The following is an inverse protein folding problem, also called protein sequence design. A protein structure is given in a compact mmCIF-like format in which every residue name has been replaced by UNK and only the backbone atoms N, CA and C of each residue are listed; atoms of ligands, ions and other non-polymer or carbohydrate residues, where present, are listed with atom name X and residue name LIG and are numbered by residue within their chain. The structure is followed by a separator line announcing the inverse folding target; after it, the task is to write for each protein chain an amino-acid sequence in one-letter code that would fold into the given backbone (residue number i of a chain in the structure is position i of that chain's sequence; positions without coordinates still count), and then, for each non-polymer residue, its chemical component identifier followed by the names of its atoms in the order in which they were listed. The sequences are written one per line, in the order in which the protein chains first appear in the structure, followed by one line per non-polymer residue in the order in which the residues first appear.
data_IF_956304073639
#
_entry.id   IF_956304073639
#
_cell.length_a   1.000
_cell.length_b   1.000
_cell.length_c   1.000
_cell.angle_alpha   90.00
_cell.angle_beta   90.00
_cell.angle_gamma   90.00
#
_symmetry.space_group_name_H-M   'P 1'
#
loop_
_entity.id
_entity.type
_entity.pdbx_description
1 polymer ?
#
# COMPACT_ATOMS: atom_id res chain seq x y z
N UNK A 1 13.18 -2.95 11.82
CA UNK A 1 13.67 -1.60 12.42
C UNK A 1 12.22 -1.71 13.01
N UNK A 2 11.47 -1.61 14.29
CA UNK A 2 10.14 -1.29 15.16
C UNK A 2 10.06 0.18 15.02
N UNK A 3 8.79 0.01 15.04
CA UNK A 3 8.24 1.38 14.57
C UNK A 3 6.69 1.56 15.43
N UNK A 4 7.52 2.29 16.29
CA UNK A 4 6.69 2.78 17.55
C UNK A 4 5.64 4.27 17.40
N UNK A 5 6.11 4.68 16.57
CA UNK A 5 5.30 5.98 16.45
C UNK A 5 4.17 5.49 14.98
N UNK A 6 2.54 6.31 15.32
CA UNK A 6 1.76 6.02 14.33
C UNK A 6 2.11 6.85 13.35
N UNK A 7 2.60 7.53 12.67
CA UNK A 7 2.48 8.55 12.03
C UNK A 7 4.25 8.29 11.19
N UNK A 8 4.63 7.43 9.99
CA UNK A 8 6.40 7.75 9.87
C UNK A 8 5.96 8.22 7.92
N UNK A 9 7.44 8.63 7.71
CA UNK A 9 7.55 9.02 6.09
C UNK A 9 8.32 8.05 5.59
N UNK A 10 7.97 7.53 4.72
CA UNK A 10 8.38 6.31 3.87
C UNK A 10 8.94 7.00 2.06
N UNK A 11 9.88 6.40 1.75
CA UNK A 11 10.59 6.31 0.54
C UNK A 11 9.82 4.93 -0.18
N UNK A 12 9.12 4.56 -1.47
CA UNK A 12 8.95 3.32 -1.84
C UNK A 12 10.31 3.39 -2.50
N UNK A 13 10.35 2.08 -2.31
CA UNK A 13 12.00 1.35 -2.93
C UNK A 13 11.08 0.65 -4.37
N UNK A 14 10.13 0.49 -4.06
CA UNK A 14 9.36 -0.55 -5.49
C UNK A 14 7.96 0.24 -5.82
N UNK A 15 7.85 -0.31 -6.91
CA UNK A 15 5.89 0.36 -7.12
C UNK A 15 4.94 -0.16 -5.99
N UNK A 16 4.63 0.96 -5.89
CA UNK A 16 2.94 0.57 -4.96
C UNK A 16 2.17 0.55 -5.87
N UNK A 17 1.75 -1.17 -5.82
CA UNK A 17 0.52 -0.71 -6.11
C UNK A 17 -0.80 -1.11 -5.61
N UNK A 18 -2.31 -0.06 -5.76
CA UNK A 18 -3.17 -0.12 -5.11
C UNK A 18 -4.09 -0.42 -6.17
N UNK A 19 -4.60 -1.41 -5.92
CA UNK A 19 -6.39 -1.95 -6.12
C UNK A 19 -7.58 -2.26 -5.99
N UNK A 20 -8.69 -2.28 -6.47
CA UNK A 20 -9.66 -2.71 -6.12
C UNK A 20 -10.38 -3.46 -6.94
N UNK A 21 -10.28 -4.76 -6.43
CA UNK A 21 -11.60 -5.95 -7.62
C UNK A 21 -12.97 -5.84 -7.39
N UNK A 22 -13.68 -5.49 -8.19
CA UNK A 22 -15.27 -5.89 -8.36
C UNK A 22 -15.24 -7.09 -9.15
N UNK A 23 -15.96 -7.98 -8.18
CA UNK A 23 -16.76 -9.30 -8.09
C UNK A 23 -17.84 -9.04 -9.05
N UNK A 24 -18.20 -8.62 -9.20
CA UNK A 24 -19.63 -8.22 -10.47
C UNK A 24 -18.88 -8.24 -11.66
N UNK A 25 -17.96 -7.30 -11.89
CA UNK A 25 -17.86 -7.21 -13.45
C UNK A 25 -16.70 -7.81 -13.97
N UNK A 26 -15.54 -8.30 -12.72
CA UNK A 26 -14.63 -9.01 -13.01
C UNK A 26 -13.64 -8.24 -13.12
N UNK A 27 -13.64 -7.00 -12.79
CA UNK A 27 -12.52 -5.92 -13.25
C UNK A 27 -11.81 -5.63 -12.23
N UNK A 28 -10.45 -5.50 -12.29
CA UNK A 28 -9.36 -4.58 -11.30
C UNK A 28 -8.88 -3.57 -11.93
N UNK A 29 -9.39 -2.65 -10.96
CA UNK A 29 -9.08 -1.06 -11.12
C UNK A 29 -7.69 -0.61 -10.51
N UNK A 30 -6.97 -0.09 -11.09
CA UNK A 30 -5.60 0.50 -10.45
C UNK A 30 -5.64 1.88 -10.08
N UNK A 31 -5.27 2.11 -8.30
CA UNK A 31 -5.18 3.53 -8.35
C UNK A 31 -3.81 4.35 -8.50
N UNK A 32 -3.57 5.29 -8.58
CA UNK A 32 -2.68 6.12 -8.63
C UNK A 32 -2.60 7.35 -7.02
N UNK A 33 -1.49 7.66 -7.07
CA UNK A 33 -1.27 8.71 -5.81
C UNK A 33 -2.21 10.02 -5.92
N UNK A 34 -2.95 10.26 -7.11
CA UNK A 34 -3.13 12.01 -7.42
C UNK A 34 -4.93 11.19 -7.27
N UNK A 35 -5.67 9.72 -6.94
CA UNK A 35 -6.76 9.46 -6.77
C UNK A 35 -7.47 9.54 -5.50
N UNK A 36 -8.61 10.39 -5.61
CA UNK A 36 -8.91 10.87 -3.68
C UNK A 36 -9.12 9.69 -3.24
N UNK A 37 -9.09 8.79 -3.91
CA UNK A 37 -10.22 7.07 -3.10
C UNK A 37 -8.17 6.51 -2.73
N UNK A 38 -7.64 6.61 -3.44
CA UNK A 38 -6.46 5.89 -3.26
C UNK A 38 -5.58 5.31 -1.99
N UNK A 39 -6.06 6.71 -0.75
CA UNK A 39 -5.59 5.76 0.71
C UNK A 39 -6.44 5.01 1.03
N UNK A 40 -8.10 5.77 0.85
CA UNK A 40 -8.71 4.01 1.06
C UNK A 40 -9.03 2.94 0.37
N UNK A 41 -8.75 2.19 -1.04
CA UNK A 41 -8.01 1.49 -1.74
C UNK A 41 -6.70 0.89 -0.92
N UNK A 42 -6.01 1.64 -0.69
CA UNK A 42 -4.91 1.62 0.40
C UNK A 42 -5.37 0.40 1.81
N UNK A 43 -6.14 1.01 2.78
CA UNK A 43 -6.78 0.77 3.68
C UNK A 43 -7.67 -0.97 3.37
N UNK A 44 -8.34 -1.12 2.58
CA UNK A 44 -9.18 -1.97 1.99
C UNK A 44 -7.91 -3.40 1.76
N UNK A 45 -7.01 -3.00 0.98
CA UNK A 45 -6.01 -4.23 0.20
C UNK A 45 -5.26 -4.33 1.61
N UNK A 46 -4.92 -3.51 2.45
CA UNK A 46 -4.52 -4.56 4.27
C UNK A 46 -5.41 -4.88 4.80
N UNK A 47 -6.74 -4.34 4.88
CA UNK A 47 -7.92 -5.37 5.64
C UNK A 47 -7.82 -6.05 5.27
N UNK A 48 -7.83 -6.92 3.98
CA UNK A 48 -7.96 -7.68 3.12
C UNK A 48 -6.77 -8.88 3.29
N UNK A 49 -5.35 -8.29 3.63
CA UNK A 49 -3.89 -8.90 3.91
C UNK A 49 -4.50 -9.20 5.41
N UNK A 50 -4.71 -8.61 6.25
CA UNK A 50 -4.93 -8.86 7.85
C UNK A 50 -5.84 -10.27 7.83
N UNK A 51 -7.05 -10.21 7.61
CA UNK A 51 -7.85 -11.29 7.32
C UNK A 51 -7.70 -12.84 6.61
N UNK A 52 -6.55 -11.98 5.24
CA UNK A 52 -5.90 -13.55 4.88
C UNK A 52 -4.88 -14.21 5.64
N UNK A 53 -4.44 -13.78 6.54
CA UNK A 53 -3.67 -14.12 7.36
C UNK A 53 -4.05 -14.07 8.69
N UNK A 54 -5.53 -13.81 9.36
CA UNK A 54 -6.32 -14.11 10.32
C UNK A 54 -5.25 -13.16 11.39
N UNK A 55 -5.04 -12.38 11.20
CA UNK A 55 -4.40 -11.36 12.38
C UNK A 55 -5.54 -10.50 12.46
N UNK A 56 -5.76 -10.02 13.94
CA UNK A 56 -6.63 -9.09 14.11
C UNK A 56 -6.13 -7.96 14.70
N UNK A 57 -5.65 -6.71 13.88
CA UNK A 57 -5.28 -5.55 13.84
C UNK A 57 -6.18 -4.75 13.55
N UNK A 58 -6.30 -3.36 14.56
CA UNK A 58 -6.82 -2.53 13.67
C UNK A 58 -6.18 -1.42 12.37
N UNK A 59 -7.37 -1.40 11.66
CA UNK A 59 -6.78 -0.38 10.17
C UNK A 59 -7.36 1.05 10.81
N UNK A 60 -7.98 1.24 11.67
CA UNK A 60 -9.03 2.70 11.78
C UNK A 60 -8.03 3.30 12.09
N UNK A 61 -7.80 4.79 11.39
CA UNK A 61 -7.01 5.55 10.98
C UNK A 61 -5.67 5.40 9.98
N UNK A 62 -5.69 4.46 9.86
CA UNK A 62 -4.44 3.59 8.22
C UNK A 62 -4.78 4.48 7.39
N UNK A 63 -3.87 5.82 6.94
CA UNK A 63 -4.45 6.64 5.94
C UNK A 63 -2.69 6.87 4.97
N UNK A 64 -3.07 6.79 3.83
CA UNK A 64 -1.45 7.30 3.13
C UNK A 64 -1.31 8.12 1.82
N UNK A 65 -0.88 9.12 2.42
CA UNK A 65 -0.71 10.83 2.36
C UNK A 65 0.55 11.10 0.69
N UNK A 66 0.23 11.37 -0.13
CA UNK A 66 1.39 11.49 -1.21
C UNK A 66 1.92 13.19 -0.49
N UNK A 67 3.09 12.75 -0.36
CA UNK A 67 4.20 14.29 -0.33
C UNK A 67 4.87 14.07 -1.77
N UNK A 68 5.08 13.53 -1.85
CA UNK A 68 5.91 13.41 -3.84
C UNK A 68 5.79 12.16 -4.26
N UNK A 69 4.29 12.10 -4.69
CA UNK A 69 4.01 10.82 -5.84
C UNK A 69 4.75 10.92 -7.06
N UNK A 70 4.45 9.93 -7.59
CA UNK A 70 5.16 9.66 -9.25
C UNK A 70 4.41 8.04 -9.23
N UNK A 71 3.64 8.16 -10.58
CA UNK A 71 2.96 7.37 -11.59
C UNK A 71 4.05 6.28 -12.15
N UNK A 72 4.12 4.87 -12.27
CA UNK A 72 5.08 4.63 -13.02
C UNK A 72 4.31 3.43 -13.57
N UNK A 73 4.46 2.63 -14.63
CA UNK A 73 3.88 1.82 -15.39
C UNK A 73 4.36 0.68 -14.87
N UNK A 74 4.47 -0.49 -14.26
CA UNK A 74 4.97 -2.10 -14.19
C UNK A 74 4.19 -2.52 -15.04
N UNK A 75 4.90 -4.19 -14.82
CA UNK A 75 4.13 -5.07 -15.87
C UNK A 75 4.37 -6.28 -14.52
N UNK A 76 3.12 -6.36 -14.15
CA UNK A 76 2.32 -7.99 -13.50
C UNK A 76 2.04 -8.97 -14.02
N UNK A 77 2.05 -10.24 -14.47
CA UNK A 77 2.07 -11.44 -14.80
C UNK A 77 1.68 -11.43 -16.05
N UNK A 78 2.60 -9.84 -17.04
CA UNK A 78 2.19 -9.78 -18.04
C UNK A 78 1.91 -8.60 -18.87
N UNK A 79 0.60 -8.12 -17.83
CA UNK A 79 0.02 -7.25 -17.79
C UNK A 79 0.47 -5.74 -17.44
N UNK A 80 0.65 -4.53 -18.08
CA UNK A 80 0.80 -3.17 -17.93
C UNK A 80 -0.21 -2.89 -16.79
N UNK A 81 0.40 -2.26 -15.61
CA UNK A 81 -0.36 -1.91 -14.31
C UNK A 81 0.05 -0.86 -13.65
N UNK A 82 -0.77 0.05 -13.59
CA UNK A 82 -0.61 1.53 -12.52
C UNK A 82 0.59 1.06 -11.86
N UNK A 83 1.32 1.76 -11.05
CA UNK A 83 1.83 1.95 -9.86
C UNK A 83 2.26 3.08 -9.89
N UNK A 84 3.11 3.19 -7.93
CA UNK A 84 3.07 4.37 -7.34
C UNK A 84 4.46 4.14 -6.68
N UNK A 85 5.63 5.76 -7.14
CA UNK A 85 7.09 5.67 -6.54
C UNK A 85 6.73 7.20 -6.02
N UNK A 86 7.80 7.13 -5.00
CA UNK A 86 8.10 8.42 -4.25
C UNK A 86 7.76 8.71 -2.82
N UNK A 87 7.38 9.44 -2.17
CA UNK A 87 7.23 9.87 -1.09
C UNK A 87 6.29 9.86 -0.50
N UNK A 88 6.02 9.03 0.52
CA UNK A 88 4.23 9.12 0.96
C UNK A 88 4.59 9.60 2.74
N UNK A 89 3.47 10.26 3.51
CA UNK A 89 3.37 10.07 4.79
C UNK A 89 2.42 8.78 4.86
N UNK A 90 2.69 7.80 5.83
CA UNK A 90 2.02 6.53 6.65
C UNK A 90 1.27 6.88 8.26
N UNK A 91 0.44 7.24 8.19
CA UNK A 91 -0.46 7.08 9.42
C UNK A 91 -1.07 5.77 9.74
N UNK A 92 -0.84 4.91 10.80
CA UNK A 92 -1.70 3.82 11.62
C UNK A 92 -1.49 3.58 12.27
N UNK A 93 -1.93 2.29 13.07
CA UNK A 93 -1.42 1.92 14.34
C UNK A 93 0.35 1.42 14.03
N UNK A 94 1.10 1.35 15.19
CA UNK A 94 2.49 0.79 15.40
C UNK A 94 2.77 -0.33 14.56
N UNK A 95 1.27 -1.67 14.95
CA UNK A 95 1.28 -2.90 14.93
C UNK A 95 1.25 -3.10 13.55
N UNK A 96 0.26 -2.40 12.77
CA UNK A 96 0.30 -2.31 11.41
C UNK A 96 1.60 -1.89 11.03
N UNK A 97 1.79 -0.77 11.04
CA UNK A 97 2.63 -0.58 10.65
C UNK A 97 4.27 -1.40 10.39
N UNK A 98 4.95 -2.09 11.54
CA UNK A 98 5.52 -3.15 11.60
C UNK A 98 5.12 -4.29 10.67
N UNK A 99 3.78 -4.91 10.79
CA UNK A 99 3.83 -5.96 9.71
C UNK A 99 3.87 -5.73 8.15
N UNK A 100 3.05 -3.92 7.95
CA UNK A 100 3.29 -3.98 6.55
C UNK A 100 4.64 -2.94 6.75
N UNK A 101 5.87 -3.24 7.05
CA UNK A 101 7.12 -2.79 7.05
C UNK A 101 7.88 -4.42 6.43
N UNK A 102 7.60 -5.21 7.29
CA UNK A 102 8.13 -6.64 7.03
C UNK A 102 7.40 -6.95 5.80
N UNK A 103 6.14 -7.20 5.37
CA UNK A 103 5.54 -8.12 4.74
C UNK A 103 5.37 -6.63 3.18
N UNK A 104 5.78 -5.73 3.01
CA UNK A 104 5.18 -4.68 2.21
C UNK A 104 3.91 -3.68 2.05
N UNK A 105 3.82 -2.81 1.32
CA UNK A 105 2.05 -2.29 1.48
C UNK A 105 1.49 -2.62 0.17
N UNK A 106 0.19 -2.18 0.11
CA UNK A 106 -0.68 -2.50 -1.37
C UNK A 106 -0.48 -3.89 -1.64
N UNK A 107 -0.95 -4.11 -3.12
CA UNK A 107 -0.83 -5.65 -3.91
C UNK A 107 -0.12 -6.02 -4.49
N UNK A 108 0.12 -7.64 -4.78
CA UNK A 108 1.34 -7.88 -5.88
C UNK A 108 2.75 -7.97 -5.48
N UNK A 109 2.50 -7.99 -3.50
CA UNK A 109 3.84 -7.88 -2.77
C UNK A 109 4.60 -8.85 -3.50
N UNK A 110 4.16 -10.45 -3.49
CA UNK A 110 5.33 -11.59 -3.72
C UNK A 110 5.97 -11.15 -4.97
N UNK A 111 5.40 -10.41 -6.23
CA UNK A 111 5.82 -10.03 -7.32
C UNK A 111 7.55 -8.70 -6.98
N UNK A 112 7.29 -8.33 -5.94
CA UNK A 112 8.89 -7.24 -6.19
C UNK A 112 8.25 -6.38 -5.84
N UNK A 113 6.71 -6.28 -5.20
CA UNK A 113 5.84 -4.57 -5.19
C UNK A 113 5.93 -4.15 -3.74
N UNK A 114 5.53 -2.75 -3.64
CA UNK A 114 5.06 -1.98 -2.43
C UNK A 114 6.25 -2.25 -0.85
N UNK A 115 7.51 -2.60 -1.72
CA UNK A 115 8.86 -2.45 -0.40
C UNK A 115 8.86 -1.08 -0.30
N UNK A 116 9.14 -0.15 1.16
CA UNK A 116 9.67 1.16 1.18
C UNK A 116 10.46 1.09 2.60
N UNK A 117 11.25 2.44 2.40
CA UNK A 117 12.29 2.42 3.60
C UNK A 117 11.91 3.91 4.41
N UNK A 118 11.56 3.66 5.87
CA UNK A 118 11.72 4.65 6.70
C UNK A 118 12.72 5.72 6.52
N UNK A 119 12.17 6.64 6.02
CA UNK A 119 13.33 7.94 5.99
C UNK A 119 13.20 9.02 7.34
N UNK A 120 11.82 9.38 8.10
CA UNK A 120 11.65 10.24 8.93
C UNK A 120 10.40 9.02 9.59
#
# INVERSE_FOLDING_TARGET
KEIEDSEIVVRMQSPLIARRHNAEDNKDTYYTYDNTEFSDVLRENAQTFLDKLNINISTEGFQVIPIKGRKVVTNCFGRKVDGNIGIYKICGCPELLNVMYQAGSGVRRSEGHGKWEIIM
#
